data_IF_232607959293
#
_entry.id   IF_232607959293
#
_cell.length_a   1.000
_cell.length_b   1.000
_cell.length_c   1.000
_cell.angle_alpha   90.00
_cell.angle_beta   90.00
_cell.angle_gamma   90.00
#
_symmetry.space_group_name_H-M   'P 1'
#
loop_
_entity.id
_entity.type
_entity.pdbx_description
1 polymer ?
#
# COMPACT_ATOMS: atom_id res chain seq x y z
N UNK A 1 -13.74 4.66 3.41
CA UNK A 1 -12.49 4.66 2.75
C UNK A 1 -11.82 5.55 3.47
N UNK A 2 -12.38 7.14 3.04
CA UNK A 2 -11.55 8.32 3.31
C UNK A 2 -11.73 8.55 4.92
N UNK A 3 -12.87 8.43 5.50
CA UNK A 3 -12.73 8.37 7.13
C UNK A 3 -12.09 7.87 7.73
N UNK A 4 -11.48 6.60 7.11
CA UNK A 4 -10.44 5.55 7.94
C UNK A 4 -8.93 6.18 7.84
N UNK A 5 -8.87 6.79 6.64
CA UNK A 5 -7.30 7.67 6.05
C UNK A 5 -7.40 8.51 6.92
N UNK A 6 -8.28 9.58 7.19
CA UNK A 6 -8.16 10.30 7.79
C UNK A 6 -7.96 10.09 9.97
N UNK A 7 -8.11 9.15 9.94
CA UNK A 7 -7.93 8.58 11.46
C UNK A 7 -6.80 8.68 12.00
N UNK A 8 -6.32 9.43 13.27
CA UNK A 8 -4.74 10.07 13.49
C UNK A 8 -4.17 8.65 13.66
N UNK A 9 -4.65 7.37 14.06
CA UNK A 9 -4.12 6.11 14.05
C UNK A 9 -3.92 5.37 13.24
N UNK A 10 -4.21 5.18 11.31
CA UNK A 10 -4.38 4.71 10.45
C UNK A 10 -2.75 5.16 10.19
N UNK A 11 -1.75 3.95 9.49
CA UNK A 11 -0.65 4.34 9.13
C UNK A 11 -0.06 3.60 7.89
N UNK A 12 -1.35 2.63 7.49
CA UNK A 12 -1.24 2.08 6.23
C UNK A 12 -3.02 1.38 5.91
N UNK A 13 -3.09 2.01 4.60
CA UNK A 13 -4.74 1.03 4.47
C UNK A 13 -3.90 -0.75 3.73
N UNK A 14 -4.20 -1.38 4.04
CA UNK A 14 -4.31 -2.90 3.91
C UNK A 14 -4.88 -2.96 2.73
N UNK A 15 -4.27 -4.04 1.86
CA UNK A 15 -5.16 -4.49 -0.06
C UNK A 15 -6.57 -4.01 0.14
N UNK A 16 -6.17 -2.16 -0.47
CA UNK A 16 -7.64 -1.15 -0.91
C UNK A 16 -8.56 -1.83 -1.25
N UNK A 17 -8.46 -2.35 -2.85
CA UNK A 17 -9.70 -2.61 -3.51
C UNK A 17 -10.37 -3.60 -2.87
N UNK A 18 -9.64 -4.60 -1.48
CA UNK A 18 -10.39 -6.26 -1.63
C UNK A 18 -10.72 -7.36 -2.65
N UNK A 19 -10.13 -6.99 -3.53
CA UNK A 19 -10.25 -8.20 -4.84
C UNK A 19 -9.19 -9.06 -4.30
N UNK A 20 -10.20 -10.18 -5.09
CA UNK A 20 -9.29 -11.57 -4.81
C UNK A 20 -9.51 -12.01 -6.22
N UNK A 21 -8.40 -12.35 -7.03
CA UNK A 21 -7.96 -12.31 -7.84
C UNK A 21 -8.75 -14.05 -8.45
N UNK A 22 -9.69 -13.67 -9.34
CA UNK A 22 -10.95 -15.32 -9.92
C UNK A 22 -11.93 -15.43 -9.03
N UNK A 23 -12.14 -14.81 -7.76
CA UNK A 23 -12.81 -14.87 -6.73
C UNK A 23 -13.29 -14.58 -6.44
N UNK A 24 -13.37 -12.55 -6.26
CA UNK A 24 -14.23 -11.40 -6.07
C UNK A 24 -13.70 -9.88 -6.43
N UNK A 25 -14.12 -9.23 -7.04
CA UNK A 25 -13.92 -8.10 -7.96
C UNK A 25 -13.56 -6.97 -6.70
N UNK A 26 -12.87 -5.89 -7.29
CA UNK A 26 -12.12 -5.06 -6.47
C UNK A 26 -13.65 -4.44 -6.34
N UNK A 27 -13.43 -3.54 -4.75
CA UNK A 27 -14.54 -2.70 -4.43
C UNK A 27 -14.62 -1.86 -5.19
N UNK A 28 -15.93 -0.98 -5.61
CA UNK A 28 -16.12 0.24 -6.25
C UNK A 28 -16.03 1.34 -5.55
N UNK A 29 -14.20 1.98 -5.79
CA UNK A 29 -13.93 3.18 -5.10
C UNK A 29 -13.76 4.01 -6.07
N UNK A 30 -14.08 5.85 -5.55
CA UNK A 30 -13.19 6.38 -6.13
C UNK A 30 -11.69 6.68 -5.42
N UNK A 31 -10.93 5.96 -6.57
CA UNK A 31 -9.28 5.53 -6.20
C UNK A 31 -8.76 6.89 -6.32
N UNK A 32 -8.99 8.09 -7.38
CA UNK A 32 -8.64 9.04 -7.34
C UNK A 32 -8.41 10.00 -5.70
N UNK A 33 -10.10 10.09 -5.46
CA UNK A 33 -10.22 10.47 -3.95
C UNK A 33 -9.40 9.68 -2.83
N UNK A 34 -9.05 8.51 -3.47
CA UNK A 34 -8.40 7.62 -1.96
C UNK A 34 -7.11 8.03 -1.77
N UNK A 35 -6.18 7.94 -3.22
CA UNK A 35 -4.97 8.60 -3.42
C UNK A 35 -4.58 10.34 -2.90
N UNK A 36 -5.52 11.21 -3.16
CA UNK A 36 -5.62 12.48 -2.75
C UNK A 36 -5.33 12.50 -1.04
N UNK A 37 -6.28 11.78 -0.52
CA UNK A 37 -6.37 11.92 1.10
C UNK A 37 -5.85 10.94 1.45
N UNK A 38 -4.56 9.98 1.12
CA UNK A 38 -3.82 9.21 1.87
C UNK A 38 -2.13 10.21 1.13
N UNK A 39 -2.00 10.46 0.53
CA UNK A 39 -0.92 11.43 0.23
C UNK A 39 -1.26 12.20 1.56
N UNK A 40 -2.34 13.42 1.59
CA UNK A 40 -2.61 14.44 2.14
C UNK A 40 -2.06 13.69 3.90
N UNK A 41 -2.73 12.72 4.35
CA UNK A 41 -2.81 12.38 5.22
C UNK A 41 -1.24 12.07 5.84
N UNK A 42 -0.66 11.64 4.69
CA UNK A 42 0.86 10.57 4.98
C UNK A 42 0.77 8.88 4.92
N UNK A 43 -0.62 8.72 4.84
CA UNK A 43 -0.86 7.41 5.02
C UNK A 43 -0.48 6.51 3.81
N UNK A 44 0.42 5.25 4.03
CA UNK A 44 1.00 4.70 3.39
C UNK A 44 -0.43 3.63 2.56
N UNK A 45 -0.31 3.10 1.27
CA UNK A 45 -1.17 2.23 0.77
C UNK A 45 -0.62 0.98 0.29
N UNK A 46 -1.11 -0.39 0.48
CA UNK A 46 -0.43 -1.44 0.32
C UNK A 46 -0.32 -1.95 -0.78
N UNK A 47 0.53 -2.49 -1.43
CA UNK A 47 0.76 -3.35 -1.94
C UNK A 47 1.07 -4.87 -1.64
N UNK A 48 0.26 -5.53 -1.78
CA UNK A 48 -0.18 -6.93 -1.51
C UNK A 48 0.53 -7.88 -2.31
N UNK A 49 1.52 -8.35 -1.99
CA UNK A 49 2.28 -9.62 -2.90
C UNK A 49 1.66 -10.70 -2.70
N UNK A 50 0.57 -10.91 -1.89
CA UNK A 50 0.08 -12.29 -1.92
C UNK A 50 -1.02 -12.68 -3.73
N UNK A 51 -0.71 -14.08 -4.31
CA UNK A 51 -0.70 -14.09 -5.43
C UNK A 51 -2.30 -14.14 -5.76
N UNK A 52 -2.92 -14.34 -4.52
CA UNK A 52 -4.81 -14.34 -4.59
C UNK A 52 -4.97 -12.88 -5.12
N UNK A 53 -4.15 -11.50 -4.40
CA UNK A 53 -4.50 -10.38 -4.01
C UNK A 53 -4.02 -9.86 -5.10
N UNK A 54 -2.26 -9.29 -5.67
CA UNK A 54 -2.04 -8.61 -5.95
C UNK A 54 -2.21 -6.41 -5.85
N UNK A 55 -2.67 -6.33 -4.98
CA UNK A 55 -3.43 -5.15 -4.86
C UNK A 55 -2.70 -4.07 -4.03
N UNK A 56 -2.43 -2.95 -3.91
CA UNK A 56 -2.60 -2.73 -5.41
C UNK A 56 -1.82 -3.15 -6.74
N UNK A 57 -2.76 -3.00 -7.94
CA UNK A 57 -2.02 -3.26 -8.94
C UNK A 57 -1.21 -2.33 -10.08
N UNK A 58 -0.60 -2.90 -10.61
CA UNK A 58 0.78 -1.77 -11.27
C UNK A 58 -0.02 -0.28 -11.62
N UNK A 59 -0.91 -0.46 -12.47
CA UNK A 59 -1.71 1.13 -12.63
C UNK A 59 -1.49 1.92 -11.58
N UNK A 60 -2.39 1.27 -10.36
CA UNK A 60 -3.09 1.91 -9.25
C UNK A 60 -1.87 2.74 -8.69
N UNK A 61 -0.79 1.38 -8.50
CA UNK A 61 0.42 1.99 -7.94
C UNK A 61 1.25 3.39 -8.29
N UNK A 62 1.56 3.23 -9.73
CA UNK A 62 2.02 3.72 -10.73
C UNK A 62 0.83 5.35 -9.91
N UNK A 63 0.04 5.56 -10.06
CA UNK A 63 -0.83 6.64 -10.04
C UNK A 63 -1.00 6.86 -8.85
N UNK A 64 -0.65 5.76 -7.79
CA UNK A 64 -0.80 6.67 -6.51
C UNK A 64 0.62 7.52 -6.17
N UNK A 65 1.83 6.47 -6.27
CA UNK A 65 3.01 7.11 -6.35
C UNK A 65 3.14 8.59 -6.92
N UNK A 66 2.31 8.89 -8.29
CA UNK A 66 2.42 10.38 -8.54
C UNK A 66 1.89 11.05 -8.53
N UNK A 67 0.74 10.79 -7.51
CA UNK A 67 -0.26 11.74 -6.56
C UNK A 67 0.78 12.25 -4.96
N UNK A 68 1.57 11.39 -4.92
CA UNK A 68 2.23 11.64 -3.82
C UNK A 68 2.03 10.66 -2.76
N UNK A 69 1.57 9.71 -2.78
CA UNK A 69 1.36 8.43 -2.01
C UNK A 69 2.66 7.71 -1.42
N UNK A 70 2.66 7.53 -0.06
CA UNK A 70 3.41 6.54 0.33
C UNK A 70 2.97 5.05 0.06
N UNK A 71 3.80 4.15 -0.29
CA UNK A 71 3.70 2.40 -0.42
C UNK A 71 3.88 1.90 0.68
N UNK A 72 3.49 0.51 0.95
CA UNK A 72 3.96 -0.82 1.98
C UNK A 72 3.95 -1.85 0.87
N UNK A 73 4.64 -2.71 0.96
CA UNK A 73 5.06 -3.41 0.24
C UNK A 73 4.99 -5.19 1.33
N UNK A 74 3.91 -5.99 1.27
CA UNK A 74 3.55 -6.42 2.23
C UNK A 74 3.35 -7.94 1.44
N UNK A 75 3.26 -8.92 2.62
CA UNK A 75 2.91 -10.62 2.08
C UNK A 75 2.05 -11.16 2.34
N UNK A 76 1.10 -10.53 3.40
CA UNK A 76 -0.21 -10.78 4.50
C UNK A 76 0.07 -12.47 4.50
N UNK A 77 1.17 -12.95 4.88
CA UNK A 77 1.68 -13.89 5.29
C UNK A 77 1.04 -14.39 6.30
N UNK A 78 0.08 -15.62 6.25
CA UNK A 78 -0.53 -16.82 6.89
C UNK A 78 0.71 -18.43 7.32
N UNK A 79 1.58 -18.12 6.73
CA UNK A 79 2.81 -19.27 7.09
C UNK A 79 4.29 -18.72 6.77
N UNK A 80 5.12 -19.23 7.25
CA UNK A 80 6.76 -18.47 7.12
C UNK A 80 6.76 -18.76 5.64
N UNK A 81 6.88 -19.51 4.70
CA UNK A 81 6.58 -19.46 3.62
C UNK A 81 6.21 -18.75 2.79
N UNK A 82 5.54 -17.69 2.76
CA UNK A 82 4.42 -16.67 2.45
C UNK A 82 5.33 -15.76 2.88
N UNK A 83 6.34 -15.66 3.58
CA UNK A 83 7.30 -14.13 3.41
C UNK A 83 8.23 -14.35 2.30
N UNK A 84 8.00 -15.20 1.12
CA UNK A 84 9.05 -15.05 -0.06
C UNK A 84 7.91 -14.98 -1.33
N UNK A 85 6.61 -14.62 -0.98
CA UNK A 85 5.60 -14.10 -1.98
C UNK A 85 5.71 -12.65 -2.28
N UNK A 86 7.14 -11.98 -0.92
CA UNK A 86 7.54 -10.36 -1.22
C UNK A 86 8.09 -10.28 -2.59
N UNK A 87 8.45 -11.20 -3.01
CA UNK A 87 9.25 -11.06 -4.93
C UNK A 87 8.05 -10.86 -5.69
N UNK A 88 6.61 -11.14 -5.82
CA UNK A 88 5.43 -10.36 -6.64
C UNK A 88 5.20 -8.97 -6.14
N UNK A 89 5.46 -8.59 -4.75
CA UNK A 89 5.11 -7.32 -4.67
C UNK A 89 6.25 -6.74 -5.23
N UNK A 90 7.41 -6.54 -5.30
CA UNK A 90 8.49 -5.93 -6.01
C UNK A 90 8.08 -6.00 -7.72
N UNK A 91 7.57 -6.70 -8.12
CA UNK A 91 7.54 -7.19 -8.83
C UNK A 91 6.76 -6.43 -9.76
N UNK A 92 5.35 -5.86 -8.61
CA UNK A 92 4.31 -5.12 -9.17
C UNK A 92 4.82 -3.41 -9.13
N UNK A 93 5.82 -3.13 -7.92
CA UNK A 93 6.21 -2.27 -8.01
C UNK A 93 7.11 -1.28 -8.91
N UNK A 94 8.07 -2.45 -9.66
CA UNK A 94 8.55 -2.68 -10.58
C UNK A 94 8.09 -1.91 -11.74
N UNK A 95 7.27 -3.07 -11.97
CA UNK A 95 6.03 -2.32 -13.53
C UNK A 95 5.64 -0.89 -13.21
N UNK A 96 5.57 -0.57 -11.83
CA UNK A 96 5.07 0.70 -11.89
C UNK A 96 5.77 1.66 -11.73
N UNK A 97 6.98 1.71 -12.00
CA UNK A 97 8.12 2.43 -11.51
C UNK A 97 8.61 3.23 -10.47
N UNK A 98 7.92 2.15 -9.42
CA UNK A 98 8.14 2.71 -7.67
C UNK A 98 9.63 2.56 -7.47
N UNK A 99 9.95 3.69 -6.95
CA UNK A 99 11.48 3.76 -6.58
C UNK A 99 11.14 3.37 -5.23
N UNK A 100 12.53 3.56 -4.28
CA UNK A 100 12.90 3.49 -2.74
C UNK A 100 12.38 4.50 -2.28
N UNK A 101 12.30 5.36 -2.71
CA UNK A 101 11.84 6.52 -1.72
C UNK A 101 10.57 6.83 -1.67
N UNK A 102 9.93 6.26 -2.51
CA UNK A 102 8.01 6.14 -1.96
C UNK A 102 7.76 4.68 -0.97
N UNK A 103 8.73 3.67 -0.98
CA UNK A 103 8.41 2.66 -0.27
C UNK A 103 8.70 2.62 1.21
N UNK A 104 7.52 2.15 2.64
CA UNK A 104 8.14 2.94 3.54
C UNK A 104 9.12 1.47 4.38
N UNK A 105 8.74 0.51 3.72
CA UNK A 105 9.75 -0.74 3.56
C UNK A 105 11.48 -0.69 3.47
N UNK A 106 11.55 0.75 2.54
CA UNK A 106 12.87 0.85 2.32
C UNK A 106 13.36 1.43 3.08
N UNK A 107 12.55 2.12 3.86
CA UNK A 107 13.57 3.77 5.45
C UNK A 107 14.08 2.56 5.83
N UNK A 108 15.10 3.47 6.76
CA UNK A 108 15.61 2.94 8.08
C UNK A 108 14.53 2.94 8.92
N UNK A 109 14.86 2.11 10.02
CA UNK A 109 13.73 1.25 10.75
C UNK A 109 13.29 3.00 12.21
N UNK A 110 14.13 3.58 12.51
CA UNK A 110 13.88 4.60 13.02
C UNK A 110 12.72 5.81 12.47
N UNK A 111 13.12 5.78 11.44
CA UNK A 111 12.41 6.82 10.29
C UNK A 111 10.86 6.51 9.89
N UNK A 112 10.80 4.89 9.92
CA UNK A 112 9.36 4.43 9.72
C UNK A 112 8.84 4.32 11.13
N UNK A 113 9.83 4.32 12.46
CA UNK A 113 8.82 4.42 13.85
C UNK A 113 8.33 5.87 13.97
N UNK A 114 9.39 6.93 13.18
CA UNK A 114 8.84 8.29 13.55
C UNK A 114 7.94 8.81 12.89
N UNK A 115 7.95 7.73 11.51
CA UNK A 115 6.68 7.94 10.71
C UNK A 115 5.21 7.70 11.31
N UNK A 116 5.07 6.64 11.78
CA UNK A 116 3.96 6.11 12.18
C UNK A 116 3.28 6.87 13.76
N UNK A 117 4.47 7.51 14.18
CA UNK A 117 4.15 8.15 15.60
C UNK A 117 3.37 9.37 15.24
N UNK A 118 3.48 9.97 13.75
CA UNK A 118 3.67 11.23 13.33
C UNK A 118 2.12 11.82 13.30
N UNK A 119 0.95 10.02 13.39
CA UNK A 119 0.34 10.57 12.74
C UNK A 119 -1.02 11.17 13.71
N UNK A 120 -0.27 10.88 15.02
CA UNK A 120 -1.13 11.18 16.13
C UNK A 120 -0.84 12.36 16.99
N UNK A 121 -1.42 13.85 16.35
CA UNK A 121 -0.99 15.33 17.03
C UNK A 121 -1.02 15.34 18.18
#
# INVERSE_FOLDING_TARGET
MIAAIRHPHVDIIGHLTGRMIGTRDPADLDLEAVFQAAAEQGVALEINAHPERLDLNEAHARRATEVGCLLAINTDAHRPEHFWLREYGLGIARRAWVTPANVVNAWPAEQVLRWAKGHAG
#
